data_IF_110794819170
#
_entry.id   IF_110794819170
#
_cell.length_a   1.000
_cell.length_b   1.000
_cell.length_c   1.000
_cell.angle_alpha   90.00
_cell.angle_beta   90.00
_cell.angle_gamma   90.00
#
_symmetry.space_group_name_H-M   'P 1'
#
loop_
_entity.id
_entity.type
_entity.pdbx_description
1 polymer ?
#
# COMPACT_ATOMS: atom_id res chain seq x y z
N UNK A 1 43.34 22.28 -36.78
CA UNK A 1 42.98 22.24 -35.77
C UNK A 1 41.38 22.52 -35.70
N UNK A 2 40.38 21.40 -35.59
CA UNK A 2 39.17 21.44 -36.04
C UNK A 2 38.07 21.83 -34.65
N UNK A 3 37.44 22.73 -35.10
CA UNK A 3 37.03 23.19 -33.69
C UNK A 3 35.63 22.67 -33.59
N UNK A 4 35.30 22.13 -32.23
CA UNK A 4 34.24 21.46 -31.61
C UNK A 4 32.73 22.11 -31.49
N UNK A 5 31.70 22.14 -31.99
CA UNK A 5 30.97 23.01 -31.87
C UNK A 5 30.25 22.09 -30.09
N UNK A 6 30.26 23.82 -29.42
CA UNK A 6 29.88 23.44 -27.92
C UNK A 6 28.55 23.06 -27.79
N UNK A 7 27.95 21.49 -26.99
CA UNK A 7 26.68 21.63 -26.74
C UNK A 7 25.96 22.33 -26.18
N UNK A 8 25.26 22.64 -26.68
CA UNK A 8 24.18 23.85 -25.60
C UNK A 8 22.99 22.62 -25.18
N UNK A 9 23.09 23.14 -23.84
CA UNK A 9 22.14 22.18 -22.60
C UNK A 9 21.27 22.72 -22.28
N UNK A 10 19.83 22.57 -22.87
CA UNK A 10 18.31 21.98 -22.66
C UNK A 10 18.65 22.68 -21.15
N UNK A 11 18.11 23.82 -20.55
CA UNK A 11 17.69 24.49 -19.34
C UNK A 11 16.67 23.83 -18.94
N UNK A 12 16.10 23.57 -17.27
CA UNK A 12 15.76 22.68 -16.64
C UNK A 12 14.70 24.05 -15.38
N UNK A 13 14.20 24.80 -16.20
CA UNK A 13 13.28 25.49 -15.65
C UNK A 13 11.49 25.03 -15.47
N UNK A 14 11.31 24.19 -16.19
CA UNK A 14 9.80 23.50 -16.04
C UNK A 14 10.05 22.37 -15.58
N UNK A 15 10.94 21.56 -15.24
CA UNK A 15 11.16 20.16 -14.53
C UNK A 15 11.07 21.06 -12.83
N UNK A 16 11.68 21.74 -12.44
CA UNK A 16 11.67 22.63 -11.42
C UNK A 16 10.28 22.83 -10.70
N UNK A 17 9.74 24.02 -11.53
CA UNK A 17 8.71 24.45 -11.64
C UNK A 17 7.64 23.17 -10.64
N UNK A 18 7.58 22.17 -11.83
CA UNK A 18 6.49 20.83 -11.91
C UNK A 18 7.10 20.42 -10.66
N UNK A 19 7.92 19.99 -10.07
CA UNK A 19 8.43 19.55 -8.75
C UNK A 19 7.97 19.98 -7.52
N UNK A 20 8.09 21.58 -7.59
CA UNK A 20 8.05 22.51 -6.51
C UNK A 20 6.10 22.42 -6.47
N UNK A 21 5.68 22.39 -7.82
CA UNK A 21 3.89 22.15 -7.60
C UNK A 21 3.68 21.21 -7.00
N UNK A 22 4.02 19.65 -7.38
CA UNK A 22 4.07 18.42 -7.14
C UNK A 22 4.26 18.79 -5.16
N UNK A 23 5.23 18.90 -5.12
CA UNK A 23 5.52 19.22 -3.43
C UNK A 23 4.55 19.90 -2.86
N UNK A 24 4.54 21.32 -3.69
CA UNK A 24 3.31 21.99 -2.32
C UNK A 24 1.76 21.61 -2.49
N UNK A 25 1.75 20.82 -3.36
CA UNK A 25 0.12 19.98 -3.31
C UNK A 25 0.38 18.80 -2.35
N UNK A 26 1.45 18.26 -2.33
CA UNK A 26 1.26 16.65 -1.63
C UNK A 26 1.23 17.32 0.14
N UNK A 27 2.68 18.11 0.24
CA UNK A 27 2.75 18.63 1.68
C UNK A 27 1.22 19.09 2.36
N UNK A 28 -0.27 19.64 1.52
CA UNK A 28 -1.56 20.00 1.92
C UNK A 28 -2.63 18.91 1.98
N UNK A 29 -2.28 18.34 0.90
CA UNK A 29 -3.17 16.92 0.67
C UNK A 29 -3.51 16.11 1.88
N UNK A 30 -4.52 16.58 2.08
CA UNK A 30 -5.02 14.99 3.47
C UNK A 30 -5.28 13.39 3.04
N UNK A 31 -4.36 13.04 3.86
CA UNK A 31 -3.92 11.25 3.67
C UNK A 31 -4.61 11.06 4.88
N UNK A 32 -4.88 9.63 5.15
CA UNK A 32 -4.57 8.52 6.64
C UNK A 32 -3.60 9.49 7.19
N UNK A 33 -3.25 9.16 8.46
CA UNK A 33 -1.85 8.99 9.17
C UNK A 33 -1.53 7.85 9.15
N UNK A 34 -0.24 8.18 8.87
CA UNK A 34 0.64 6.49 8.15
C UNK A 34 0.77 5.54 8.74
N UNK A 35 0.21 5.18 10.51
CA UNK A 35 0.18 4.14 10.81
C UNK A 35 -1.56 3.70 10.50
N UNK A 36 -2.80 4.36 10.35
CA UNK A 36 -3.78 3.46 9.85
C UNK A 36 -3.49 3.34 7.99
N UNK A 37 -2.89 4.19 7.27
CA UNK A 37 -1.95 3.65 5.49
C UNK A 37 -1.59 2.56 6.20
N UNK A 38 -0.50 2.24 7.01
CA UNK A 38 0.12 0.99 7.06
C UNK A 38 -0.95 -0.48 7.60
N UNK A 39 -1.81 -0.17 8.51
CA UNK A 39 -2.93 -1.33 8.87
C UNK A 39 -3.66 -1.55 7.83
N UNK A 40 -4.19 -0.39 6.88
CA UNK A 40 -5.03 -1.10 6.42
C UNK A 40 -4.84 -1.52 5.02
N UNK A 41 -3.29 -0.98 4.13
CA UNK A 41 -2.73 -2.09 3.46
C UNK A 41 -2.08 -3.60 4.32
N UNK A 42 -1.78 -3.72 5.10
CA UNK A 42 -1.73 -5.12 6.32
C UNK A 42 -2.89 -5.86 5.60
N UNK A 43 -4.03 -4.87 6.18
CA UNK A 43 -5.53 -5.61 6.18
C UNK A 43 -6.44 -6.15 5.13
N UNK A 44 -5.66 -5.46 3.57
CA UNK A 44 -6.31 -5.52 2.44
C UNK A 44 -5.00 -6.55 1.77
N UNK A 45 -3.94 -6.60 1.94
CA UNK A 45 -3.25 -7.63 1.06
C UNK A 45 -3.01 -9.25 1.82
N UNK A 46 -2.36 -10.04 0.98
CA UNK A 46 -2.11 -11.32 1.39
C UNK A 46 -1.56 -11.73 1.31
N UNK A 47 -0.22 -11.48 0.75
CA UNK A 47 0.80 -12.06 0.50
C UNK A 47 1.92 -11.34 0.67
N UNK A 48 3.01 -11.93 1.29
CA UNK A 48 4.26 -11.02 1.85
C UNK A 48 5.80 -12.28 1.56
N UNK A 49 7.00 -11.45 1.80
CA UNK A 49 7.81 -12.01 1.98
C UNK A 49 8.50 -12.29 3.07
N UNK A 50 8.70 -13.45 3.75
CA UNK A 50 9.22 -13.75 4.86
C UNK A 50 10.33 -14.11 4.89
N UNK A 51 10.88 -13.14 5.89
CA UNK A 51 12.65 -13.59 6.32
C UNK A 51 12.74 -14.33 7.82
N UNK A 52 13.62 -15.29 7.90
CA UNK A 52 13.52 -16.31 8.86
C UNK A 52 15.15 -16.58 9.18
N UNK A 53 15.81 -17.00 10.22
CA UNK A 53 17.08 -17.55 10.35
C UNK A 53 17.26 -18.51 9.94
N UNK A 54 17.96 -19.49 9.10
CA UNK A 54 18.09 -21.00 8.34
C UNK A 54 18.38 -21.70 9.42
N UNK A 55 17.76 -23.01 9.77
CA UNK A 55 17.88 -23.63 10.58
C UNK A 55 18.94 -24.64 9.74
N UNK A 56 19.11 -24.76 8.69
CA UNK A 56 19.62 -25.40 7.69
C UNK A 56 20.87 -24.38 7.49
N UNK A 57 21.20 -23.53 6.92
CA UNK A 57 22.35 -22.51 7.00
C UNK A 57 22.88 -21.74 7.77
N UNK A 58 23.38 -21.86 9.09
CA UNK A 58 23.47 -21.15 10.26
C UNK A 58 24.40 -19.73 10.23
N UNK A 59 24.08 -19.09 11.12
CA UNK A 59 24.27 -17.37 10.55
C UNK A 59 23.76 -16.43 9.57
N UNK A 60 23.06 -17.39 8.42
CA UNK A 60 22.23 -16.81 7.22
C UNK A 60 20.54 -16.67 7.50
N UNK A 61 20.06 -15.11 7.01
CA UNK A 61 18.61 -15.32 6.70
C UNK A 61 18.35 -16.09 5.75
N UNK A 62 17.14 -16.60 5.94
CA UNK A 62 16.14 -17.07 4.44
C UNK A 62 14.92 -16.43 4.30
N UNK A 63 14.40 -16.39 2.88
CA UNK A 63 13.63 -15.12 2.51
C UNK A 63 12.68 -16.62 1.55
N UNK A 64 11.24 -15.99 2.24
CA UNK A 64 10.61 -17.32 1.29
C UNK A 64 9.12 -16.06 0.73
N UNK A 65 8.43 -16.55 -0.02
CA UNK A 65 6.88 -16.11 -0.85
C UNK A 65 5.67 -16.71 0.20
N UNK A 66 5.27 -15.92 0.94
CA UNK A 66 3.85 -16.41 2.11
C UNK A 66 2.93 -16.03 1.64
N UNK A 67 1.67 -16.82 1.55
CA UNK A 67 0.22 -16.57 1.81
C UNK A 67 -0.02 -15.63 3.35
N UNK A 68 -0.75 -15.22 3.63
CA UNK A 68 -1.14 -14.58 5.24
C UNK A 68 -2.57 -14.11 5.05
N UNK A 69 -3.17 -13.86 6.42
CA UNK A 69 -4.29 -12.87 6.53
C UNK A 69 -3.93 -12.11 7.60
N UNK A 70 -4.87 -10.96 7.91
CA UNK A 70 -4.74 -10.47 9.43
C UNK A 70 -5.43 -10.87 9.97
N UNK A 71 -5.35 -11.02 11.58
CA UNK A 71 -6.38 -10.87 12.33
C UNK A 71 -7.39 -9.80 13.13
N UNK A 72 -7.93 -9.62 13.95
CA UNK A 72 -9.11 -8.44 14.40
C UNK A 72 -8.24 -7.15 14.70
N UNK A 73 -6.87 -7.78 15.27
CA UNK A 73 -5.97 -7.34 15.65
C UNK A 73 -4.57 -6.76 14.74
N UNK A 74 -4.58 -7.12 13.41
CA UNK A 74 -3.68 -6.86 12.43
C UNK A 74 -2.65 -7.56 12.41
N UNK A 75 -2.67 -8.94 13.24
CA UNK A 75 -1.49 -9.81 13.91
C UNK A 75 -1.63 -10.66 12.50
N UNK A 76 0.01 -10.79 11.36
CA UNK A 76 -0.32 -12.11 10.31
C UNK A 76 -0.69 -13.19 10.84
N UNK A 77 -1.69 -13.53 10.18
CA UNK A 77 -2.09 -15.55 10.45
C UNK A 77 -1.54 -15.88 9.37
N UNK A 78 -0.70 -17.03 9.51
CA UNK A 78 0.54 -18.09 8.64
C UNK A 78 -0.68 -19.55 8.74
N UNK A 79 -0.82 -20.14 7.46
CA UNK A 79 -1.31 -21.30 7.85
C UNK A 79 0.49 -22.07 6.79
N UNK A 80 1.03 -22.84 7.37
CA UNK A 80 2.40 -23.00 7.15
C UNK A 80 2.20 -24.83 7.22
N UNK A 81 3.03 -25.53 6.26
CA UNK A 81 2.83 -27.01 6.36
C UNK A 81 4.47 -27.30 7.11
N UNK A 82 4.24 -28.32 7.61
CA UNK A 82 5.49 -28.60 8.54
C UNK A 82 6.61 -29.55 7.78
N UNK A 83 5.93 -29.77 6.23
CA UNK A 83 7.53 -30.00 4.99
C UNK A 83 8.23 -28.91 4.87
N UNK A 84 7.83 -27.40 5.20
CA UNK A 84 8.12 -26.48 4.44
C UNK A 84 9.69 -26.10 5.18
N UNK A 85 10.40 -25.13 4.40
CA UNK A 85 11.78 -24.92 4.85
C UNK A 85 11.19 -23.57 6.16
N UNK A 86 10.47 -23.08 5.82
CA UNK A 86 10.23 -21.54 6.71
C UNK A 86 10.05 -22.10 8.05
N UNK A 87 9.15 -23.16 7.96
CA UNK A 87 7.99 -23.74 9.14
C UNK A 87 9.32 -24.02 10.35
N UNK A 88 10.47 -25.08 9.26
CA UNK A 88 11.30 -25.42 10.12
C UNK A 88 12.04 -24.53 10.98
N UNK A 89 12.43 -23.05 10.34
CA UNK A 89 13.24 -22.06 10.61
C UNK A 89 12.60 -21.28 11.97
N UNK A 90 11.54 -21.07 11.55
CA UNK A 90 10.60 -20.55 12.80
C UNK A 90 10.55 -21.58 14.15
N UNK A 91 10.27 -22.79 13.67
CA UNK A 91 10.04 -23.44 14.67
C UNK A 91 11.20 -23.51 15.51
N UNK A 92 12.34 -23.62 14.93
CA UNK A 92 13.76 -23.47 15.60
C UNK A 92 13.80 -21.75 16.33
N UNK A 93 13.43 -20.94 15.41
CA UNK A 93 13.55 -19.76 16.34
C UNK A 93 12.57 -18.94 15.70
N UNK A 94 11.44 -18.65 16.40
CA UNK A 94 10.07 -17.97 15.89
C UNK A 94 10.57 -16.18 15.42
N UNK A 95 11.60 -15.73 15.71
CA UNK A 95 11.81 -13.87 15.25
C UNK A 95 12.01 -14.45 13.90
N UNK A 96 10.58 -13.56 13.36
CA UNK A 96 10.97 -13.13 11.70
C UNK A 96 10.26 -11.91 11.59
N UNK A 97 9.92 -11.17 9.87
CA UNK A 97 9.87 -10.54 9.36
C UNK A 97 9.16 -10.81 8.50
N UNK A 98 7.78 -10.12 7.90
CA UNK A 98 6.92 -9.74 6.82
C UNK A 98 7.08 -8.34 6.11
N UNK A 99 7.93 -8.26 4.77
CA UNK A 99 8.11 -7.48 4.30
C UNK A 99 6.48 -7.41 3.33
N UNK A 100 5.92 -6.51 2.97
CA UNK A 100 4.70 -6.26 2.56
C UNK A 100 4.52 -4.77 1.17
N UNK A 101 4.67 -5.13 0.36
CA UNK A 101 4.94 -3.93 -0.47
C UNK A 101 3.25 -4.02 -1.42
N UNK A 102 2.58 -2.71 -1.04
CA UNK A 102 1.67 -2.04 -1.86
C UNK A 102 1.20 -2.45 -3.43
N UNK A 103 2.21 -1.94 -4.21
CA UNK A 103 2.64 -2.11 -5.36
C UNK A 103 4.54 -2.76 -5.48
N UNK A 104 4.32 -4.08 -5.97
CA UNK A 104 5.43 -4.74 -5.52
C UNK A 104 6.47 -4.89 -6.81
N UNK A 105 5.98 -3.90 -7.71
CA UNK A 105 7.02 -3.14 -9.13
C UNK A 105 7.08 -2.35 -9.09
N UNK A 106 6.84 -1.30 -7.75
CA UNK A 106 6.71 0.37 -7.53
C UNK A 106 7.57 0.43 -6.60
N UNK A 107 8.82 0.33 -6.55
CA UNK A 107 9.50 0.88 -5.54
C UNK A 107 9.24 2.32 -4.69
N UNK A 108 8.50 2.66 -5.37
CA UNK A 108 8.02 4.21 -4.70
C UNK A 108 6.99 4.31 -3.61
N UNK A 109 6.17 3.05 -3.82
CA UNK A 109 4.91 3.26 -3.10
C UNK A 109 5.46 2.59 -1.76
N UNK A 110 4.22 2.71 -0.76
CA UNK A 110 4.34 1.93 0.10
C UNK A 110 5.50 0.66 0.55
N UNK A 111 6.16 0.10 1.54
CA UNK A 111 6.52 -1.39 2.06
C UNK A 111 6.50 -0.84 2.94
N UNK A 112 5.96 -1.86 3.58
CA UNK A 112 5.92 -2.18 5.67
C UNK A 112 6.71 -3.62 5.49
N UNK A 113 7.52 -3.65 6.81
CA UNK A 113 8.16 -4.81 7.71
C UNK A 113 7.26 -4.81 9.03
N UNK A 114 7.08 -5.65 8.80
CA UNK A 114 6.29 -5.93 10.41
C UNK A 114 7.13 -7.02 11.12
N UNK A 115 7.76 -6.71 11.96
CA UNK A 115 8.83 -7.68 12.73
C UNK A 115 8.62 -8.30 13.99
N UNK A 116 8.19 -9.53 14.39
CA UNK A 116 7.43 -10.00 15.28
C UNK A 116 8.03 -11.41 15.47
N UNK A 117 7.25 -12.38 16.65
CA UNK A 117 7.52 -13.70 16.81
C UNK A 117 6.29 -14.05 16.52
N UNK A 118 6.85 -15.55 15.49
CA UNK A 118 5.80 -16.47 15.01
C UNK A 118 5.60 -17.52 16.03
N UNK A 119 4.57 -17.66 16.69
CA UNK A 119 3.50 -18.48 17.43
C UNK A 119 3.07 -19.44 17.07
N UNK A 120 2.33 -20.68 17.77
CA UNK A 120 1.58 -21.21 17.09
C UNK A 120 0.24 -21.12 17.83
N UNK A 121 -0.80 -20.88 17.36
CA UNK A 121 -2.16 -20.23 17.83
C UNK A 121 -2.88 -21.55 18.87
N UNK A 122 -3.26 -21.21 20.02
CA UNK A 122 -4.14 -22.12 21.21
C UNK A 122 -5.13 -22.72 20.27
N UNK A 123 -5.19 -23.58 21.08
CA UNK A 123 -6.73 -24.57 20.47
C UNK A 123 -8.13 -23.78 21.00
N UNK A 124 -8.43 -22.84 21.60
CA UNK A 124 -9.44 -22.13 21.58
C UNK A 124 -9.58 -20.94 21.25
N UNK A 125 -8.35 -20.41 20.16
CA UNK A 125 -8.55 -19.43 18.57
C UNK A 125 -8.78 -19.77 17.44
N UNK A 126 -8.24 -21.49 17.66
CA UNK A 126 -7.89 -22.20 15.85
C UNK A 126 -9.73 -21.86 15.34
N UNK A 127 -10.39 -21.37 15.58
CA UNK A 127 -11.57 -22.01 14.62
C UNK A 127 -12.08 -20.07 14.53
N UNK A 128 -11.87 -19.17 15.11
CA UNK A 128 -12.05 -17.51 14.54
C UNK A 128 -10.68 -17.86 13.84
N UNK A 129 -9.13 -17.70 14.04
CA UNK A 129 -7.83 -17.49 13.22
C UNK A 129 -8.29 -18.13 11.70
N UNK A 130 -8.85 -19.59 11.84
CA UNK A 130 -9.19 -20.31 10.74
C UNK A 130 -10.23 -19.39 9.76
N UNK A 131 -11.23 -19.25 10.46
CA UNK A 131 -12.45 -18.09 9.48
C UNK A 131 -11.59 -17.20 9.12
N UNK A 132 -10.90 -16.10 9.81
CA UNK A 132 -9.89 -15.06 9.32
C UNK A 132 -9.16 -15.51 8.10
N UNK A 133 -8.40 -16.40 8.11
CA UNK A 133 -7.79 -16.46 6.93
C UNK A 133 -8.36 -17.20 5.78
N UNK A 134 -9.30 -17.80 5.96
CA UNK A 134 -10.12 -18.21 5.06
C UNK A 134 -11.16 -17.42 4.33
N UNK A 135 -11.24 -16.15 5.13
CA UNK A 135 -12.05 -15.12 4.68
C UNK A 135 -11.11 -14.30 3.48
N UNK A 136 -9.95 -13.71 3.63
CA UNK A 136 -8.93 -13.58 2.76
C UNK A 136 -8.41 -14.91 1.69
N UNK A 137 -8.59 -15.64 1.92
CA UNK A 137 -8.03 -17.22 1.03
C UNK A 137 -9.42 -18.34 1.15
N UNK A 138 -10.09 -18.25 0.71
CA UNK A 138 -11.82 -18.86 0.23
C UNK A 138 -11.07 -20.50 -0.32
N UNK A 139 -10.12 -20.27 -1.46
CA UNK A 139 -9.64 -21.94 -1.78
C UNK A 139 -8.38 -22.59 -0.60
N UNK A 140 -8.40 -21.98 -0.02
CA UNK A 140 -7.41 -22.32 0.79
C UNK A 140 -7.52 -24.36 1.88
N UNK A 141 -8.41 -24.53 0.77
CA UNK A 141 -8.93 -26.05 1.52
C UNK A 141 -7.79 -27.09 2.30
N UNK A 142 -6.99 -26.59 1.74
CA UNK A 142 -5.15 -27.35 2.54
C UNK A 142 -5.14 -27.32 3.94
N UNK A 143 -5.43 -26.01 4.42
CA UNK A 143 -5.06 -25.31 6.51
C UNK A 143 -5.65 -26.47 6.82
N UNK A 144 -6.26 -27.63 6.66
CA UNK A 144 -7.31 -28.58 7.37
C UNK A 144 -6.34 -29.88 6.90
N UNK A 145 -5.11 -29.78 6.17
CA UNK A 145 -4.54 -31.04 6.02
C UNK A 145 -4.02 -31.11 7.81
N UNK A 146 -3.52 -32.38 7.73
CA UNK A 146 -2.85 -32.82 9.06
C UNK A 146 -1.37 -32.20 9.10
N UNK A 147 -0.56 -32.08 8.54
CA UNK A 147 0.97 -31.46 8.06
C UNK A 147 0.83 -29.85 7.70
N UNK A 148 -0.61 -29.06 8.23
CA UNK A 148 -0.48 -27.76 8.10
C UNK A 148 -1.12 -27.35 9.86
N UNK A 149 -0.56 -25.84 10.07
CA UNK A 149 -0.89 -25.45 11.46
C UNK A 149 -0.60 -24.33 10.97
N UNK A 150 -1.83 -23.03 12.16
CA UNK A 150 -1.17 -22.01 12.42
C UNK A 150 -0.76 -21.39 12.94
N UNK A 151 0.35 -20.45 12.31
CA UNK A 151 1.22 -19.72 13.52
C UNK A 151 0.35 -18.09 12.92
N UNK A 152 0.93 -17.42 14.53
CA UNK A 152 0.80 -16.23 14.48
C UNK A 152 1.68 -14.94 14.69
N UNK A 153 1.94 -14.27 13.69
CA UNK A 153 2.88 -13.71 13.97
C UNK A 153 2.78 -12.23 14.82
N UNK A 154 3.08 -11.88 15.97
CA UNK A 154 2.82 -11.32 17.24
C UNK A 154 3.53 -9.83 16.98
N UNK A 155 3.85 -9.27 16.30
CA UNK A 155 3.77 -7.90 15.99
C UNK A 155 4.48 -7.06 17.24
N UNK A 156 5.92 -6.55 16.88
CA UNK A 156 6.52 -6.33 18.00
C UNK A 156 7.05 -5.05 17.41
N UNK A 157 7.21 -4.72 15.96
CA UNK A 157 7.97 -3.36 15.80
C UNK A 157 7.69 -3.11 14.31
N UNK A 158 6.86 -1.94 13.50
CA UNK A 158 6.32 -2.52 12.40
C UNK A 158 6.44 -1.33 11.83
N UNK A 159 7.50 -1.19 10.75
CA UNK A 159 8.26 -0.39 10.25
C UNK A 159 7.53 0.34 8.63
N UNK A 160 7.28 1.52 8.08
CA UNK A 160 7.13 1.16 6.91
C UNK A 160 8.04 2.27 6.16
N UNK A 161 8.65 2.54 5.04
CA UNK A 161 8.94 3.78 4.05
C UNK A 161 7.74 3.46 2.95
N UNK A 162 7.96 5.12 2.33
CA UNK A 162 7.40 5.67 1.29
C UNK A 162 8.48 6.67 0.35
N UNK A 163 8.23 6.41 -0.63
CA UNK A 163 9.07 7.58 -1.74
C UNK A 163 10.52 6.96 -1.90
N UNK A 164 10.41 5.78 -1.61
CA UNK A 164 12.04 5.78 -1.81
C UNK A 164 12.54 5.81 -3.23
N UNK A 165 13.65 6.97 -3.37
CA UNK A 165 14.41 7.76 -4.32
C UNK A 165 13.36 8.78 -5.20
N UNK A 166 12.69 9.40 -4.52
CA UNK A 166 12.16 10.31 -4.69
C UNK A 166 12.43 11.53 -3.95
N UNK A 167 11.88 12.99 -3.93
CA UNK A 167 11.46 14.15 -2.87
C UNK A 167 10.59 13.33 -1.93
N UNK A 168 9.48 12.81 -1.61
CA UNK A 168 8.56 12.48 -1.00
C UNK A 168 8.97 11.35 0.04
N UNK A 169 10.30 11.27 0.35
CA UNK A 169 11.10 9.85 1.06
C UNK A 169 10.31 10.40 2.82
N UNK A 170 9.55 9.36 3.21
CA UNK A 170 9.40 9.33 4.45
C UNK A 170 9.61 7.85 4.93
N UNK A 171 9.98 7.63 6.33
CA UNK A 171 9.66 6.46 6.85
C UNK A 171 9.58 6.34 8.40
N UNK A 172 9.23 5.58 8.90
CA UNK A 172 8.69 5.53 10.50
C UNK A 172 8.67 4.30 11.22
N UNK A 173 8.49 4.18 12.61
CA UNK A 173 8.15 3.17 13.31
C UNK A 173 7.18 2.93 13.91
N UNK A 174 6.48 1.55 14.52
CA UNK A 174 5.25 2.04 15.23
C UNK A 174 5.08 0.75 16.45
N UNK A 175 5.15 1.06 17.16
CA UNK A 175 5.37 -0.36 18.45
C UNK A 175 4.17 -1.20 17.87
N UNK A 176 3.77 -2.57 18.68
CA UNK A 176 2.31 -2.69 19.01
C UNK A 176 1.72 -2.56 19.28
N UNK A 177 1.77 -1.68 20.17
CA UNK A 177 0.19 -1.24 20.85
C UNK A 177 0.17 -0.12 19.98
N UNK A 178 0.42 0.86 19.49
CA UNK A 178 0.13 1.63 18.22
C UNK A 178 -0.55 1.16 17.33
N UNK A 179 -0.05 0.09 16.50
CA UNK A 179 0.09 -0.68 15.59
C UNK A 179 -1.59 -1.73 15.76
N UNK A 180 -1.67 -2.08 17.35
CA UNK A 180 -2.87 -2.39 17.52
C UNK A 180 -4.16 -2.03 17.58
N UNK A 181 -3.93 -0.40 18.26
CA UNK A 181 -5.06 0.08 18.53
C UNK A 181 -5.36 0.78 17.24
N UNK A 182 -4.20 1.11 16.38
CA UNK A 182 -4.83 1.63 15.08
C UNK A 182 -6.32 1.18 14.16
N UNK A 183 -6.81 1.88 13.09
CA UNK A 183 -8.20 1.08 12.75
C UNK A 183 -7.81 0.97 10.81
N UNK A 184 -8.01 0.30 10.73
CA UNK A 184 -8.68 -0.23 8.90
C UNK A 184 -9.25 0.88 8.38
N UNK A 185 -8.93 1.72 7.13
CA UNK A 185 -9.67 2.51 6.89
C UNK A 185 -10.91 1.86 6.10
N UNK A 186 -12.46 2.22 6.47
CA UNK A 186 -13.51 1.34 6.12
C UNK A 186 -13.93 1.37 4.41
N UNK A 187 -13.33 2.33 3.83
CA UNK A 187 -13.53 2.61 2.58
C UNK A 187 -12.48 2.19 1.48
N UNK A 188 -11.55 2.04 2.18
CA UNK A 188 -10.35 0.97 1.12
C UNK A 188 -10.77 0.20 0.47
N UNK A 189 -11.77 -0.99 1.25
CA UNK A 189 -12.67 -2.35 0.80
C UNK A 189 -12.83 -2.07 -0.74
N UNK A 190 -13.60 -1.07 -1.23
CA UNK A 190 -13.94 -0.69 -2.21
C UNK A 190 -12.96 -0.30 -3.06
N UNK A 191 -11.63 0.09 -3.06
CA UNK A 191 -10.59 0.42 -4.41
C UNK A 191 -10.81 0.38 -5.40
N UNK A 192 -10.52 -1.51 -5.05
CA UNK A 192 -10.39 -1.88 -6.75
C UNK A 192 -11.22 -2.05 -7.63
N UNK A 193 -12.62 -2.33 -6.98
CA UNK A 193 -13.81 -1.65 -7.72
C UNK A 193 -13.77 -0.48 -8.34
N UNK A 194 -13.34 0.47 -7.36
CA UNK A 194 -13.79 2.21 -7.73
C UNK A 194 -12.87 2.31 -8.81
N UNK A 195 -11.31 2.27 -8.17
CA UNK A 195 -10.55 2.17 -9.78
C UNK A 195 -10.43 1.35 -11.34
N UNK A 196 -10.96 0.44 -10.90
CA UNK A 196 -11.14 -0.47 -12.02
C UNK A 196 -12.32 0.23 -12.97
N UNK A 197 -13.49 0.46 -12.34
CA UNK A 197 -14.53 1.18 -13.09
C UNK A 197 -14.11 2.54 -13.59
N UNK A 198 -13.38 3.81 -12.60
CA UNK A 198 -13.02 4.94 -13.41
C UNK A 198 -12.08 4.67 -14.48
N UNK A 199 -10.81 3.94 -14.34
CA UNK A 199 -9.84 3.91 -15.06
C UNK A 199 -10.64 3.43 -16.30
N UNK A 200 -11.17 2.64 -16.42
CA UNK A 200 -11.53 1.83 -17.34
C UNK A 200 -12.80 2.87 -18.38
N UNK A 201 -13.90 3.36 -17.81
CA UNK A 201 -15.04 4.10 -18.53
C UNK A 201 -14.93 5.57 -18.07
N UNK A 202 -14.12 6.29 -17.38
CA UNK A 202 -13.84 7.68 -16.46
C UNK A 202 -12.67 7.94 -16.75
N UNK A 203 -11.29 7.82 -17.36
CA UNK A 203 -10.05 8.23 -17.32
C UNK A 203 -10.06 10.02 -17.68
N UNK A 204 -10.58 10.31 -18.61
CA UNK A 204 -10.73 11.56 -18.90
C UNK A 204 -11.66 12.33 -18.07
N UNK A 205 -12.45 11.92 -16.83
CA UNK A 205 -12.95 12.53 -15.67
C UNK A 205 -12.15 12.61 -14.66
N UNK A 206 -11.05 11.86 -14.85
CA UNK A 206 -10.21 11.96 -13.63
C UNK A 206 -9.23 12.64 -13.88
N UNK A 207 -8.57 12.58 -15.06
CA UNK A 207 -7.82 14.04 -15.70
C UNK A 207 -7.94 15.33 -15.44
N UNK A 208 -9.40 15.50 -15.58
CA UNK A 208 -9.96 16.69 -15.29
C UNK A 208 -10.29 17.25 -14.20
N UNK A 209 -10.27 16.29 -13.13
CA UNK A 209 -10.37 16.80 -11.72
C UNK A 209 -8.67 16.68 -10.96
N UNK A 210 -7.79 15.97 -11.44
CA UNK A 210 -6.60 15.92 -11.16
C UNK A 210 -6.42 17.44 -12.01
N UNK A 211 -6.14 17.65 -12.83
CA UNK A 211 -5.94 19.08 -13.30
C UNK A 211 -6.58 20.71 -12.44
N UNK A 212 -7.81 20.02 -12.02
CA UNK A 212 -8.46 21.47 -11.33
C UNK A 212 -7.78 21.45 -10.08
N UNK A 213 -7.95 19.80 -9.23
CA UNK A 213 -7.36 20.19 -7.93
C UNK A 213 -5.95 20.33 -7.67
N UNK A 214 -4.94 20.60 -8.77
CA UNK A 214 -3.37 20.66 -8.53
C UNK A 214 -2.88 21.98 -9.67
N UNK A 215 -3.57 22.42 -10.18
CA UNK A 215 -3.34 23.38 -11.51
C UNK A 215 -2.42 22.26 -12.20
N UNK A 216 -1.75 20.86 -12.43
CA UNK A 216 -0.58 20.84 -12.92
C UNK A 216 -1.54 20.00 -14.16
N UNK A 217 -0.99 20.52 -15.43
CA UNK A 217 -1.64 20.35 -17.05
C UNK A 217 -1.48 18.58 -16.71
N UNK A 218 -1.69 17.92 -16.59
CA UNK A 218 -1.74 16.29 -16.80
C UNK A 218 -1.81 15.75 -17.51
N UNK A 219 -1.44 14.65 -18.52
CA UNK A 219 -1.51 14.42 -19.91
C UNK A 219 -2.73 13.55 -19.71
N UNK A 220 -2.24 12.33 -18.59
CA UNK A 220 -3.25 11.30 -17.96
C UNK A 220 -3.20 11.10 -16.62
N UNK A 221 -4.44 10.56 -16.09
CA UNK A 221 -4.23 10.24 -14.55
C UNK A 221 -5.01 8.82 -14.57
N UNK A 222 -4.15 8.16 -13.83
CA UNK A 222 -4.31 6.64 -13.64
C UNK A 222 -4.93 6.26 -11.99
N UNK A 223 -6.27 6.32 -11.19
CA UNK A 223 -6.24 5.68 -10.19
C UNK A 223 -5.77 4.56 -9.74
N UNK A 224 -4.91 4.67 -8.54
CA UNK A 224 -4.33 3.79 -7.96
C UNK A 224 -4.96 2.85 -6.87
N UNK A 225 -5.63 3.78 -5.86
CA UNK A 225 -6.27 3.65 -4.81
C UNK A 225 -7.55 4.14 -4.15
N UNK A 226 -8.30 4.13 -3.18
CA UNK A 226 -9.12 5.34 -2.75
C UNK A 226 -9.15 4.97 -0.87
N UNK A 227 -9.51 5.44 -0.46
CA UNK A 227 -9.68 5.60 1.20
C UNK A 227 -10.57 6.88 1.62
N UNK A 228 -10.70 7.27 2.29
CA UNK A 228 -12.04 7.75 3.44
C UNK A 228 -11.82 9.11 3.38
N UNK A 229 -10.82 9.39 2.79
CA UNK A 229 -10.15 10.95 2.61
C UNK A 229 -9.93 11.29 0.80
N UNK A 230 -9.74 10.56 0.13
CA UNK A 230 -9.70 10.71 -0.71
C UNK A 230 -9.12 9.19 -2.00
N UNK A 231 -8.05 10.09 -3.26
CA UNK A 231 -7.43 8.68 -4.05
C UNK A 231 -5.86 9.23 -4.38
N UNK A 232 -5.12 8.20 -4.80
CA UNK A 232 -4.45 8.47 -5.38
C UNK A 232 -4.40 8.08 -6.76
N UNK A 233 -3.39 8.90 -7.48
CA UNK A 233 -3.57 8.73 -8.84
C UNK A 233 -1.69 8.79 -9.39
N UNK A 234 -1.60 8.00 -9.93
CA UNK A 234 -0.32 8.15 -11.14
C UNK A 234 -0.88 8.71 -12.74
N UNK A 235 0.14 10.06 -12.36
CA UNK A 235 -0.21 11.07 -13.44
C UNK A 235 0.73 10.87 -13.96
N UNK A 236 0.99 11.66 -15.29
CA UNK A 236 2.08 11.80 -16.59
C UNK A 236 1.99 13.12 -16.73
N UNK A 237 3.23 13.53 -16.97
CA UNK A 237 2.82 15.46 -17.83
C UNK A 237 4.57 15.40 -18.46
N UNK A 238 4.77 16.32 -19.22
CA UNK A 238 6.51 16.18 -20.33
C UNK A 238 7.07 14.99 -20.01
N UNK A 239 6.44 13.79 -19.83
CA UNK A 239 7.60 12.56 -19.98
C UNK A 239 7.91 12.20 -18.57
N UNK A 240 7.34 12.73 -17.77
CA UNK A 240 7.51 12.22 -15.90
C UNK A 240 6.39 11.38 -15.81
N UNK A 241 6.33 10.60 -15.23
CA UNK A 241 5.71 9.79 -14.51
C UNK A 241 5.43 10.64 -12.86
N UNK A 242 4.76 10.58 -11.88
CA UNK A 242 4.80 11.04 -10.78
C UNK A 242 3.43 10.65 -10.46
N UNK A 243 2.94 10.43 -8.56
CA UNK A 243 2.26 10.12 -7.91
C UNK A 243 1.53 11.81 -7.28
N UNK A 244 0.40 11.56 -7.23
CA UNK A 244 -0.64 12.42 -6.36
C UNK A 244 -1.88 12.55 -5.66
N UNK A 245 -1.37 12.68 -4.54
CA UNK A 245 -2.99 12.27 -3.60
C UNK A 245 -4.31 13.72 -4.21
N UNK A 246 -5.27 13.04 -4.35
CA UNK A 246 -6.75 14.10 -4.53
C UNK A 246 -7.19 13.70 -3.32
N UNK A 247 -7.69 14.70 -2.72
CA UNK A 247 -8.77 14.61 -1.33
C UNK A 247 -9.49 15.19 -1.64
N UNK A 248 -10.60 14.12 -1.25
CA UNK A 248 -11.97 14.58 -1.20
C UNK A 248 -12.33 15.85 -0.31
N UNK A 249 -13.32 16.47 -1.02
CA UNK A 249 -14.29 17.86 -0.09
C UNK A 249 -14.01 17.50 1.13
N UNK A 250 -14.96 16.36 1.88
CA UNK A 250 -15.26 15.59 2.83
C UNK A 250 -14.96 14.23 2.93
N UNK A 251 -14.65 13.72 4.22
CA UNK A 251 -14.67 11.99 4.36
C UNK A 251 -15.81 11.67 4.06
N UNK A 252 -15.93 10.55 3.09
CA UNK A 252 -16.50 9.65 2.85
C UNK A 252 -16.74 8.36 3.91
N UNK A 253 -18.34 8.41 3.95
CA UNK A 253 -18.59 7.90 5.17
C UNK A 253 -18.90 6.17 4.67
N UNK A 254 -19.69 6.21 3.73
CA UNK A 254 -19.73 5.02 2.74
C UNK A 254 -19.41 4.81 1.14
N UNK A 255 -19.45 3.50 0.57
CA UNK A 255 -19.44 3.49 -0.56
C UNK A 255 -20.12 4.50 -1.69
N UNK A 256 -21.44 4.82 -1.56
CA UNK A 256 -22.38 5.69 -2.60
C UNK A 256 -21.76 7.01 -2.10
N UNK A 257 -20.90 7.86 -1.00
CA UNK A 257 -20.11 8.92 -0.78
C UNK A 257 -19.44 8.90 -1.90
N UNK A 258 -18.50 7.89 -1.77
CA UNK A 258 -17.23 8.25 -2.70
C UNK A 258 -17.81 8.76 -4.01
N UNK A 259 -18.68 7.78 -4.75
CA UNK A 259 -18.98 8.50 -5.99
C UNK A 259 -19.85 9.88 -6.27
N UNK A 260 -20.89 10.23 -5.19
CA UNK A 260 -21.09 11.58 -5.01
C UNK A 260 -19.82 12.55 -5.05
N UNK A 261 -18.93 12.60 -3.98
CA UNK A 261 -17.55 13.32 -3.65
C UNK A 261 -16.93 13.26 -5.54
N UNK A 262 -16.71 12.38 -6.20
CA UNK A 262 -16.02 12.18 -7.13
C UNK A 262 -17.14 12.89 -8.18
N UNK A 263 -18.47 12.79 -8.34
CA UNK A 263 -19.07 13.63 -9.13
C UNK A 263 -18.99 14.55 -9.07
N UNK A 264 -18.88 15.42 -7.65
CA UNK A 264 -18.90 17.10 -7.03
C UNK A 264 -17.81 17.01 -7.59
N UNK A 265 -16.50 16.55 -7.44
CA UNK A 265 -15.49 17.26 -7.91
C UNK A 265 -15.14 17.58 -9.39
N UNK A 266 -16.08 16.74 -9.97
CA UNK A 266 -15.77 16.55 -11.32
C UNK A 266 -16.93 17.60 -12.00
N UNK A 267 -17.84 18.06 -11.30
CA UNK A 267 -18.64 19.37 -11.82
C UNK A 267 -17.92 20.45 -11.38
N UNK A 268 -17.30 20.26 -10.18
CA UNK A 268 -16.26 21.79 -9.97
C UNK A 268 -14.98 21.95 -11.36
N UNK A 269 -14.33 21.11 -11.85
CA UNK A 269 -13.64 21.11 -12.85
C UNK A 269 -14.30 21.26 -13.97
N UNK A 270 -15.66 20.88 -14.36
CA UNK A 270 -16.37 21.30 -15.44
C UNK A 270 -16.69 22.65 -15.68
N UNK A 271 -16.99 23.52 -14.34
CA UNK A 271 -17.62 24.75 -14.34
C UNK A 271 -16.73 25.98 -14.77
N UNK A 272 -15.31 25.38 -14.05
CA UNK A 272 -13.98 26.68 -14.09
C UNK A 272 -13.46 26.45 -15.70
N UNK A 273 -13.63 25.35 -16.35
CA UNK A 273 -12.69 24.99 -17.66
C UNK A 273 -13.97 25.98 -18.69
N UNK A 274 -14.79 25.92 -18.10
CA UNK A 274 -16.29 26.59 -18.98
C UNK A 274 -16.27 28.65 -18.19
N UNK A 275 -15.42 28.65 -18.13
CA UNK A 275 -15.05 30.04 -17.20
C UNK A 275 -14.02 30.78 -17.65
#
# INVERSE_FOLDING_TARGET
MAESPATQGFSEPDVNNLSQLIHAHQEKAVRLPPIEEVKTLLHHTSRAFLSTFSQKHQGYPSGSMIDFACDAYGSPILAVSNLAVHTKDLLANPKCSLLVAKDPDDRTDLIVTVHGDALPVAENELEDIRTAYMTTHPDAFWVDFGDFQFLRVEPKIVRYVFGVATALFESGEFSSEEYRTAKVDPIYQFSKPITSHMNKDHAEDTKLIVQHSTSIPVEFAYMLDVDSLGFNVKAHHQGNNFKLRIPFTRRAVERKDVKTLIIEMLQAAKTQANS
#
